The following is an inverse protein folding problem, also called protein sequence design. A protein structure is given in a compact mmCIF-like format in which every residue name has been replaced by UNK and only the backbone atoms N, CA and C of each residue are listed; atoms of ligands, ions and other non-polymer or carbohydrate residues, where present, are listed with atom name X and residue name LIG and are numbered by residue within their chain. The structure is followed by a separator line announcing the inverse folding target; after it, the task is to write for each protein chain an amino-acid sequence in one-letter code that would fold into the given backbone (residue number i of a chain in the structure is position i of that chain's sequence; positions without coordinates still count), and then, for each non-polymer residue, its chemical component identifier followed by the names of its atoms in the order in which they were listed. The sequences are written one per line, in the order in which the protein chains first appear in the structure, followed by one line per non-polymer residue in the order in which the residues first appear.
data_IF_057059609511
#
_entry.id   IF_057059609511
#
_cell.length_a   1.000
_cell.length_b   1.000
_cell.length_c   1.000
_cell.angle_alpha   90.00
_cell.angle_beta   90.00
_cell.angle_gamma   90.00
#
_symmetry.space_group_name_H-M   'P 1'
#
loop_
_entity.id
_entity.type
_entity.pdbx_description
1 polymer ?
#
# COMPACT_ATOMS: atom_id res chain seq x y z
N UNK A 1 -14.60 -8.07 1.39
CA UNK A 1 -14.15 -7.31 2.21
C UNK A 1 -14.13 -5.59 1.45
N UNK A 2 -14.85 -4.86 2.42
CA UNK A 2 -15.06 -3.22 1.94
C UNK A 2 -13.74 -2.95 3.08
N UNK A 3 -12.59 -2.84 1.92
CA UNK A 3 -11.94 -2.09 2.87
C UNK A 3 -12.20 -0.46 3.18
N UNK A 4 -13.19 -0.07 3.64
CA UNK A 4 -13.05 1.73 3.97
C UNK A 4 -11.92 1.68 4.88
N UNK A 5 -10.78 3.02 4.14
CA UNK A 5 -9.96 3.49 4.94
C UNK A 5 -10.00 3.92 5.99
N UNK A 6 -9.38 2.98 7.49
CA UNK A 6 -9.48 3.43 9.02
C UNK A 6 -9.69 4.72 9.02
N UNK A 7 -9.32 5.34 8.49
CA UNK A 7 -9.12 7.22 8.27
C UNK A 7 -10.23 7.77 7.55
N UNK A 8 -10.64 6.88 7.04
CA UNK A 8 -12.52 7.64 6.36
C UNK A 8 -13.36 7.74 7.75
N UNK A 9 -13.39 7.27 8.70
CA UNK A 9 -14.41 6.86 9.55
C UNK A 9 -14.58 7.72 10.57
N UNK A 10 -15.13 8.64 10.78
CA UNK A 10 -15.91 10.10 11.56
C UNK A 10 -15.12 10.03 12.83
N UNK A 11 -16.18 8.82 13.51
CA UNK A 11 -16.01 8.02 15.21
C UNK A 11 -13.83 7.89 14.90
N UNK A 12 -13.28 7.23 14.12
CA UNK A 12 -11.91 7.33 13.92
C UNK A 12 -11.15 8.72 13.77
N UNK A 13 -11.37 9.32 12.90
CA UNK A 13 -10.67 10.35 12.61
C UNK A 13 -11.10 11.17 14.26
N UNK A 14 -11.36 11.48 14.72
CA UNK A 14 -11.73 12.42 15.90
C UNK A 14 -10.96 11.85 17.08
N UNK A 15 -10.91 10.37 17.19
CA UNK A 15 -9.20 9.45 18.64
C UNK A 15 -8.22 9.83 17.77
N UNK A 16 -7.92 9.63 16.29
CA UNK A 16 -6.64 10.37 16.06
C UNK A 16 -6.21 11.73 16.17
N UNK A 17 -7.47 12.73 16.10
CA UNK A 17 -7.14 13.88 16.44
C UNK A 17 -6.78 14.32 18.14
N UNK A 18 -7.29 13.13 18.31
CA UNK A 18 -7.01 13.32 20.32
C UNK A 18 -5.49 12.90 20.35
N UNK A 19 -4.52 12.34 19.83
CA UNK A 19 -3.62 11.45 19.88
C UNK A 19 -2.97 12.42 20.42
N UNK A 20 -1.59 12.43 21.43
CA UNK A 20 -0.54 12.92 21.67
C UNK A 20 0.68 12.71 20.50
N UNK A 21 1.71 13.63 20.20
CA UNK A 21 2.47 13.14 19.45
C UNK A 21 3.62 12.09 19.38
N UNK A 22 3.59 11.08 20.77
CA UNK A 22 4.10 9.80 20.63
C UNK A 22 3.16 8.99 20.50
N UNK A 23 1.55 9.26 20.79
CA UNK A 23 0.69 8.06 20.26
C UNK A 23 0.72 8.17 18.73
N UNK A 24 0.65 9.21 18.66
CA UNK A 24 0.41 9.57 16.98
C UNK A 24 1.66 8.93 16.07
N UNK A 25 3.24 9.04 16.23
CA UNK A 25 4.43 8.37 15.81
C UNK A 25 4.22 6.84 15.78
N UNK A 26 3.76 6.17 17.10
CA UNK A 26 3.21 4.61 17.39
C UNK A 26 1.96 4.51 16.50
N UNK A 27 1.02 5.06 16.65
CA UNK A 27 -0.03 4.60 15.33
C UNK A 27 0.41 4.64 14.14
N UNK A 28 0.91 5.66 13.29
CA UNK A 28 2.07 6.07 12.25
C UNK A 28 2.65 4.61 11.79
N UNK A 29 3.61 4.31 13.05
CA UNK A 29 4.79 2.89 12.80
C UNK A 29 4.07 1.94 12.57
N UNK A 30 2.97 1.81 13.36
CA UNK A 30 2.57 0.22 13.40
C UNK A 30 1.40 0.48 11.85
N UNK A 31 1.10 0.94 11.29
CA UNK A 31 0.42 1.15 10.41
C UNK A 31 0.89 1.31 9.02
N UNK A 32 2.44 1.60 9.13
CA UNK A 32 3.13 1.42 7.96
C UNK A 32 4.04 0.48 7.99
N UNK A 33 4.35 -0.16 9.04
CA UNK A 33 4.52 -1.39 9.02
C UNK A 33 3.40 -2.33 8.63
N UNK A 34 2.28 -2.61 8.86
CA UNK A 34 0.77 -3.16 8.34
C UNK A 34 1.01 -3.65 6.92
N UNK A 35 1.07 -1.96 6.22
CA UNK A 35 1.39 -1.84 5.20
C UNK A 35 1.95 -2.53 4.38
N UNK A 36 3.40 -2.74 5.02
CA UNK A 36 4.79 -3.19 4.42
C UNK A 36 4.82 -4.60 4.05
N UNK A 37 3.42 -5.32 5.21
CA UNK A 37 3.40 -6.84 4.98
C UNK A 37 2.83 -7.16 4.02
N UNK A 38 1.83 -6.18 3.93
CA UNK A 38 0.48 -6.63 2.52
C UNK A 38 1.25 -6.39 1.49
N UNK A 39 1.65 -5.46 1.16
CA UNK A 39 2.91 -5.22 -0.08
C UNK A 39 3.89 -6.79 -0.27
N UNK A 40 4.46 -6.98 0.79
CA UNK A 40 5.57 -8.10 0.80
C UNK A 40 4.64 -9.09 -0.33
N UNK A 41 3.42 -9.73 0.95
CA UNK A 41 2.35 -10.69 0.43
C UNK A 41 2.09 -10.62 -0.70
N UNK A 42 1.46 -9.37 -1.49
CA UNK A 42 1.33 -8.97 -2.20
C UNK A 42 2.72 -9.38 -4.05
N UNK A 43 3.68 -8.94 -3.32
CA UNK A 43 4.48 -8.46 -4.38
C UNK A 43 4.87 -10.63 -4.56
N UNK A 44 5.00 -11.01 -3.14
CA UNK A 44 5.21 -12.69 -3.27
C UNK A 44 4.32 -14.11 -3.99
N UNK A 45 2.67 -13.03 -4.44
CA UNK A 45 1.65 -13.20 -5.02
C UNK A 45 1.89 -13.13 -6.41
N UNK A 46 2.17 -12.30 -6.72
CA UNK A 46 1.94 -11.55 -8.56
C UNK A 46 3.76 -11.25 -8.61
N UNK A 47 5.19 -11.72 -7.92
CA UNK A 47 6.26 -11.89 -8.53
C UNK A 47 6.59 -10.19 -9.01
N UNK A 48 5.70 -8.95 -8.04
CA UNK A 48 6.20 -7.84 -8.39
C UNK A 48 7.27 -7.51 -7.38
N UNK A 49 7.51 -6.17 -7.30
CA UNK A 49 8.84 -5.00 -6.12
C UNK A 49 8.45 -4.18 -6.08
N UNK A 50 7.02 -4.20 -5.07
CA UNK A 50 6.18 -2.92 -4.61
C UNK A 50 6.99 -2.29 -3.56
N UNK A 51 7.62 -3.65 -2.40
CA UNK A 51 8.32 -3.74 -1.44
C UNK A 51 9.85 -2.64 -1.41
N UNK A 52 10.30 -2.93 -2.54
CA UNK A 52 11.50 -1.46 -3.13
C UNK A 52 11.06 -0.25 -3.34
N UNK A 53 9.81 0.15 -3.87
CA UNK A 53 9.35 0.86 -3.96
C UNK A 53 8.90 1.41 -2.42
N UNK A 54 7.91 0.50 -2.07
CA UNK A 54 7.37 1.13 -0.66
C UNK A 54 8.79 1.89 0.26
N UNK A 55 9.89 0.86 0.19
CA UNK A 55 10.77 1.48 1.19
C UNK A 55 11.61 2.76 0.90
N UNK A 56 12.14 2.81 -0.43
CA UNK A 56 12.59 3.99 -0.83
C UNK A 56 11.71 5.43 -0.85
N UNK A 57 9.93 5.15 -1.02
CA UNK A 57 9.53 6.22 -0.86
C UNK A 57 9.45 6.69 0.51
N UNK A 58 9.05 6.05 1.21
CA UNK A 58 9.70 6.07 3.09
C UNK A 58 11.01 6.91 3.21
N UNK A 59 11.85 6.64 2.85
CA UNK A 59 12.99 7.26 3.22
C UNK A 59 12.93 8.48 2.72
N UNK A 60 12.54 9.32 1.62
CA UNK A 60 12.29 9.98 0.74
C UNK A 60 11.63 11.18 1.87
N UNK A 61 10.08 10.38 2.41
CA UNK A 61 9.26 11.07 3.00
C UNK A 61 10.09 11.72 4.41
N UNK A 62 10.72 10.74 4.96
CA UNK A 62 11.36 10.58 6.06
C UNK A 62 12.89 11.99 6.31
N UNK A 63 12.88 12.08 4.60
CA UNK A 63 14.21 12.59 4.44
C UNK A 63 13.88 14.44 3.98
N UNK A 64 12.43 14.82 3.93
CA UNK A 64 11.48 15.89 4.02
C UNK A 64 12.02 16.86 3.15
N UNK A 65 12.26 16.22 2.28
CA UNK A 65 12.03 17.16 1.21
C UNK A 65 10.87 17.13 0.21
N UNK A 66 10.10 18.38 0.34
CA UNK A 66 8.82 18.16 -0.37
C UNK A 66 8.77 18.48 -1.75
N UNK A 67 9.43 18.71 -2.79
CA UNK A 67 10.24 18.23 -4.47
C UNK A 67 9.95 16.93 -4.65
N UNK A 68 10.76 16.05 -3.51
CA UNK A 68 10.99 14.75 -3.82
C UNK A 68 9.44 14.06 -3.16
N UNK A 69 9.41 14.60 -2.94
CA UNK A 69 7.55 14.00 -2.36
C UNK A 69 6.82 13.89 -3.30
N UNK A 70 6.64 15.22 -3.87
CA UNK A 70 5.62 14.72 -4.97
C UNK A 70 5.95 14.37 -6.32
N UNK A 71 7.24 13.70 -6.45
CA UNK A 71 7.68 12.84 -7.64
C UNK A 71 7.56 11.14 -6.96
N UNK A 72 7.45 11.05 -5.34
CA UNK A 72 7.70 10.06 -5.04
C UNK A 72 6.22 9.66 -4.86
N UNK A 73 5.20 10.55 -4.79
CA UNK A 73 3.65 10.31 -5.44
C UNK A 73 3.38 9.82 -6.70
N UNK A 74 3.69 10.46 -7.32
CA UNK A 74 3.59 10.20 -8.87
C UNK A 74 4.42 8.64 -9.34
N UNK A 75 5.25 8.48 -9.11
CA UNK A 75 6.03 6.93 -8.93
C UNK A 75 5.08 6.00 -8.43
N UNK A 76 4.19 6.29 -7.16
CA UNK A 76 3.72 5.30 -6.27
C UNK A 76 2.74 4.97 -7.13
N UNK A 77 1.62 5.83 -7.62
CA UNK A 77 0.42 5.89 -8.29
C UNK A 77 0.54 5.26 -9.86
N UNK A 78 2.26 5.40 -10.45
CA UNK A 78 2.06 4.48 -11.57
C UNK A 78 2.54 2.98 -11.30
N UNK A 79 2.53 2.80 -10.37
CA UNK A 79 2.80 1.47 -10.01
C UNK A 79 1.89 0.75 -9.14
N UNK A 80 0.76 1.42 -8.84
CA UNK A 80 -0.04 0.67 -8.16
C UNK A 80 -0.67 -0.21 -9.07
N UNK A 81 -0.79 -1.69 -9.03
CA UNK A 81 -1.17 -2.54 -9.86
C UNK A 81 -2.60 -2.42 -10.23
N UNK A 82 -3.38 -2.14 -11.28
CA UNK A 82 -4.85 -2.58 -11.51
C UNK A 82 -4.94 -4.39 -11.12
N UNK A 83 -5.93 -3.81 -10.21
CA UNK A 83 -6.81 -5.21 -9.35
C UNK A 83 -7.84 -5.81 -9.81
N UNK A 84 -8.82 -4.88 -10.74
CA UNK A 84 -9.61 -4.93 -11.20
C UNK A 84 -9.64 -6.37 -12.85
N UNK A 85 -8.15 -6.81 -13.18
CA UNK A 85 -8.31 -7.32 -14.03
C UNK A 85 -7.08 -9.12 -13.42
N UNK A 86 -6.86 -8.84 -12.27
CA UNK A 86 -6.24 -9.40 -12.03
C UNK A 86 -7.07 -10.87 -10.88
N UNK A 87 -8.36 -10.86 -11.25
CA UNK A 87 -9.30 -11.89 -10.82
C UNK A 87 -9.69 -13.16 -11.50
N UNK A 88 -8.51 -13.47 -12.76
CA UNK A 88 -8.83 -14.71 -13.06
C UNK A 88 -7.96 -15.91 -13.30
N UNK A 89 -8.02 -16.50 -12.30
CA UNK A 89 -7.18 -18.27 -12.68
C UNK A 89 -8.10 -18.90 -13.62
N UNK A 90 -7.97 -18.35 -14.50
CA UNK A 90 -8.88 -19.23 -16.00
C UNK A 90 -8.13 -20.95 -15.68
N UNK A 91 -8.94 -22.22 -15.46
CA UNK A 91 -8.23 -23.53 -15.75
C UNK A 91 -7.96 -23.59 -17.35
N UNK A 92 -6.78 -24.24 -17.25
CA UNK A 92 -6.58 -24.72 -18.74
C UNK A 92 -7.40 -25.61 -19.84
N UNK A 93 -7.48 -24.45 -21.19
CA UNK A 93 -7.50 -25.18 -22.20
C UNK A 93 -6.50 -26.25 -22.43
N UNK A 94 -7.05 -27.27 -22.61
CA UNK A 94 -6.51 -28.22 -22.89
C UNK A 94 -6.97 -28.32 -23.89
N UNK A 95 -6.21 -28.36 -24.62
CA UNK A 95 -6.49 -28.42 -26.57
C UNK A 95 -7.05 -30.20 -26.38
N UNK A 96 -7.75 -30.30 -27.13
CA UNK A 96 -8.66 -31.62 -27.97
C UNK A 96 -8.74 -31.46 -29.02
N UNK A 97 -7.57 -31.63 -30.10
CA UNK A 97 -7.72 -32.60 -30.91
C UNK A 97 -8.88 -33.75 -31.17
N UNK A 98 -9.83 -33.57 -32.37
CA UNK A 98 -10.41 -34.15 -33.13
C UNK A 98 -11.54 -33.94 -33.57
#
# INVERSE_FOLDING_TARGET
MQWQPVFENPLIDKQIRALTSDQARRLLASYLYRQFRLVRSFDQRYQSNLQDLFVRQLSVAVAGSAAHVELAIGEVYAAIPDTDHRGATSPAVQGGER
#
